data_IF_440638557777
#
_entry.id   IF_440638557777
#
_cell.length_a   1.000
_cell.length_b   1.000
_cell.length_c   1.000
_cell.angle_alpha   90.00
_cell.angle_beta   90.00
_cell.angle_gamma   90.00
#
_symmetry.space_group_name_H-M   'P 1'
#
loop_
_entity.id
_entity.type
_entity.pdbx_description
1 polymer ?
#
# COMPACT_ATOMS: atom_id res chain seq x y z
N UNK A 1 38.24 -59.25 -13.00
CA UNK A 1 38.93 -59.61 -11.92
C UNK A 1 39.89 -58.04 -11.74
N UNK A 2 40.00 -57.43 -10.69
CA UNK A 2 39.59 -57.90 -9.22
C UNK A 2 39.19 -56.37 -8.79
N UNK A 3 37.83 -56.70 -7.89
CA UNK A 3 37.94 -56.87 -6.50
C UNK A 3 38.17 -55.68 -5.26
N UNK A 4 37.48 -55.61 -4.87
CA UNK A 4 37.86 -54.42 -3.94
C UNK A 4 37.80 -54.59 -2.20
N UNK A 5 38.23 -53.47 -1.65
CA UNK A 5 38.54 -53.58 0.30
C UNK A 5 38.91 -51.90 0.49
N UNK A 6 37.74 -51.47 1.05
CA UNK A 6 37.12 -51.56 2.01
C UNK A 6 37.49 -51.73 3.93
N UNK A 7 37.86 -50.78 4.50
CA UNK A 7 37.84 -50.89 6.32
C UNK A 7 37.01 -49.36 6.73
N UNK A 8 36.39 -49.73 7.87
CA UNK A 8 36.02 -48.59 8.71
C UNK A 8 36.37 -48.85 9.81
N UNK A 9 36.71 -47.51 10.70
CA UNK A 9 37.05 -48.23 12.34
C UNK A 9 36.48 -46.78 13.20
N UNK A 10 35.06 -45.97 13.41
CA UNK A 10 35.15 -45.72 15.01
C UNK A 10 36.21 -45.12 15.97
N UNK A 11 35.95 -44.07 16.72
CA UNK A 11 36.70 -43.67 17.80
C UNK A 11 36.76 -42.67 18.31
N UNK A 12 35.85 -41.89 18.96
CA UNK A 12 35.81 -41.05 20.22
C UNK A 12 36.73 -39.65 20.62
N UNK A 13 36.28 -38.76 21.26
CA UNK A 13 36.81 -37.48 21.38
C UNK A 13 37.46 -37.98 22.86
N UNK A 14 38.31 -36.74 23.46
CA UNK A 14 37.93 -35.46 24.90
C UNK A 14 38.74 -33.91 24.47
N UNK A 15 37.65 -33.29 24.82
CA UNK A 15 38.10 -32.18 25.53
C UNK A 15 39.50 -31.78 25.51
N UNK A 16 39.98 -29.85 25.67
CA UNK A 16 38.69 -28.36 25.74
C UNK A 16 39.89 -27.56 26.26
N UNK A 17 38.88 -26.37 25.63
CA UNK A 17 39.55 -24.82 26.59
C UNK A 17 38.30 -23.96 25.19
N UNK A 18 37.25 -23.17 25.68
CA UNK A 18 36.26 -23.21 27.25
C UNK A 18 37.12 -22.07 27.81
N UNK A 19 36.74 -20.89 26.84
CA UNK A 19 36.05 -19.71 28.12
C UNK A 19 34.60 -19.29 27.02
N UNK A 20 33.38 -19.16 27.83
CA UNK A 20 32.86 -18.34 28.87
C UNK A 20 32.52 -16.96 28.94
N UNK A 21 31.40 -16.46 28.39
CA UNK A 21 30.27 -15.51 28.76
C UNK A 21 28.99 -15.73 28.11
N UNK A 22 27.78 -15.80 29.25
CA UNK A 22 27.86 -15.69 30.85
C UNK A 22 26.58 -15.10 31.32
N UNK A 23 24.79 -15.63 30.79
CA UNK A 23 24.15 -15.04 31.39
C UNK A 23 22.98 -16.81 31.52
N UNK A 24 22.54 -16.35 32.93
CA UNK A 24 22.14 -17.30 33.69
C UNK A 24 20.65 -17.39 33.44
N UNK A 25 20.01 -18.68 33.78
CA UNK A 25 18.36 -18.67 33.00
C UNK A 25 17.68 -18.37 34.28
N UNK A 26 16.65 -17.54 34.48
CA UNK A 26 15.65 -17.38 35.02
C UNK A 26 14.14 -17.59 34.44
N UNK A 27 13.80 -19.11 35.06
CA UNK A 27 11.90 -19.15 34.67
C UNK A 27 11.22 -18.56 35.53
N UNK A 28 10.61 -17.96 34.95
CA UNK A 28 8.97 -17.29 35.73
C UNK A 28 7.98 -17.63 34.91
N UNK A 29 7.07 -18.60 35.42
CA UNK A 29 5.48 -19.00 35.07
C UNK A 29 5.04 -18.84 36.82
N UNK A 30 3.70 -18.28 37.04
CA UNK A 30 2.66 -18.64 36.67
C UNK A 30 1.86 -17.76 37.04
N UNK A 31 0.64 -16.58 36.61
CA UNK A 31 0.01 -16.54 35.46
C UNK A 31 -0.46 -15.31 34.60
N UNK A 32 -1.72 -14.80 35.45
CA UNK A 32 -2.27 -12.99 34.86
C UNK A 32 -2.03 -12.54 35.93
N UNK A 33 -2.72 -11.36 35.26
CA UNK A 33 -4.01 -10.56 34.95
C UNK A 33 -3.98 -8.83 34.94
N UNK A 34 -5.05 -8.42 34.65
CA UNK A 34 -5.42 -7.54 33.68
C UNK A 34 -5.05 -5.89 34.07
N UNK A 35 -4.76 -4.95 32.93
CA UNK A 35 -5.01 -4.01 33.05
C UNK A 35 -4.27 -2.36 33.99
N UNK A 36 -3.58 -1.39 32.99
CA UNK A 36 -4.21 -0.18 33.34
C UNK A 36 -3.26 0.55 32.55
N UNK A 37 -3.96 1.96 31.89
CA UNK A 37 -3.71 3.38 31.29
C UNK A 37 -2.15 3.45 31.00
N UNK A 38 -2.55 3.57 29.59
CA UNK A 38 -3.64 4.79 28.83
C UNK A 38 -3.08 4.16 27.77
N UNK A 39 -3.93 4.56 26.60
CA UNK A 39 -3.27 4.13 24.79
C UNK A 39 -4.71 4.65 24.02
N UNK A 40 -6.12 4.82 24.41
CA UNK A 40 -7.00 4.75 23.54
C UNK A 40 -7.55 3.79 22.53
N UNK A 41 -8.79 3.09 22.48
CA UNK A 41 -9.17 2.78 21.48
C UNK A 41 -9.40 4.08 20.02
N UNK A 42 -8.62 5.04 19.85
CA UNK A 42 -8.40 5.57 18.30
C UNK A 42 -9.46 4.69 17.59
N UNK A 43 -10.64 4.41 17.22
CA UNK A 43 -11.60 4.01 16.12
C UNK A 43 -10.87 5.19 15.40
N UNK A 44 -10.01 4.63 14.34
CA UNK A 44 -9.65 5.19 13.06
C UNK A 44 -10.69 4.85 11.92
N UNK A 45 -11.48 6.22 12.45
CA UNK A 45 -12.30 6.54 11.60
C UNK A 45 -11.54 6.29 9.98
N UNK A 46 -11.53 5.35 9.60
CA UNK A 46 -11.11 5.52 8.07
C UNK A 46 -11.76 6.23 6.97
N UNK A 47 -11.65 7.44 6.29
CA UNK A 47 -12.59 7.99 5.71
C UNK A 47 -12.26 7.32 4.41
N UNK A 48 -13.19 7.01 3.63
CA UNK A 48 -12.82 6.51 2.25
C UNK A 48 -12.09 6.73 1.59
N UNK A 49 -11.29 6.44 0.86
CA UNK A 49 -10.31 7.24 0.20
C UNK A 49 -10.50 7.83 -0.52
N UNK A 50 -9.53 9.22 -0.74
CA UNK A 50 -10.75 10.74 -1.91
C UNK A 50 -10.61 10.33 -3.14
N UNK A 51 -12.07 10.64 -3.64
CA UNK A 51 -12.34 10.46 -5.22
C UNK A 51 -11.24 10.63 -5.99
N UNK A 52 -10.80 9.54 -6.72
CA UNK A 52 -10.19 9.89 -8.18
C UNK A 52 -10.15 10.59 -8.69
N UNK A 53 -11.43 11.12 -8.83
CA UNK A 53 -12.34 12.53 -9.68
C UNK A 53 -11.39 13.83 -8.98
N UNK A 54 -11.26 14.14 -7.77
CA UNK A 54 -10.34 15.16 -7.78
C UNK A 54 -9.43 15.13 -7.55
N UNK A 55 -8.05 13.79 -7.44
CA UNK A 55 -6.98 13.98 -7.96
C UNK A 55 -6.88 14.30 -9.52
N UNK A 56 -7.68 13.88 -10.21
CA UNK A 56 -7.79 14.08 -11.63
C UNK A 56 -8.16 15.76 -12.07
N UNK A 57 -9.05 16.45 -11.48
CA UNK A 57 -9.38 18.01 -11.35
C UNK A 57 -7.98 18.38 -10.77
N UNK A 58 -7.43 17.87 -9.92
CA UNK A 58 -6.12 18.66 -9.33
C UNK A 58 -4.98 18.69 -10.02
N UNK A 59 -4.80 17.55 -11.35
CA UNK A 59 -4.01 17.48 -12.47
C UNK A 59 -4.15 17.63 -13.23
N UNK A 60 -5.91 18.26 -13.79
CA UNK A 60 -6.15 19.13 -14.82
C UNK A 60 -5.99 20.51 -15.15
N UNK A 61 -6.19 20.99 -13.68
CA UNK A 61 -5.97 22.53 -13.14
C UNK A 61 -4.78 22.81 -12.36
N UNK A 62 -3.67 21.46 -12.49
CA UNK A 62 -2.13 22.09 -12.00
C UNK A 62 -1.88 23.13 -12.65
N UNK A 63 -1.17 24.42 -11.89
CA UNK A 63 -0.86 25.66 -12.22
C UNK A 63 0.64 25.62 -11.96
N UNK A 64 1.41 25.88 -13.30
CA UNK A 64 3.05 25.90 -13.04
C UNK A 64 3.95 27.07 -12.01
N UNK A 65 2.98 28.89 -11.81
CA UNK A 65 3.11 29.40 -11.44
C UNK A 65 3.40 28.77 -9.54
N UNK A 66 2.68 27.77 -9.37
CA UNK A 66 2.86 27.54 -8.10
C UNK A 66 3.62 26.55 -7.26
N UNK A 67 4.85 26.25 -8.32
CA UNK A 67 5.79 25.83 -8.20
C UNK A 67 7.59 26.38 -7.97
N UNK A 68 8.73 25.89 -7.21
CA UNK A 68 9.84 26.32 -7.43
C UNK A 68 10.30 25.56 -8.35
N UNK A 69 10.18 24.90 -9.44
CA UNK A 69 10.55 25.15 -11.28
C UNK A 69 10.09 23.77 -11.48
N UNK A 70 10.57 23.57 -12.58
CA UNK A 70 10.35 22.45 -13.41
C UNK A 70 10.47 21.05 -13.21
N UNK A 71 11.75 20.56 -11.82
CA UNK A 71 11.52 19.31 -11.47
C UNK A 71 10.73 19.39 -10.04
N UNK A 72 9.87 20.13 -9.83
CA UNK A 72 9.16 20.43 -9.06
C UNK A 72 7.55 19.93 -9.66
N UNK A 73 7.50 20.66 -10.94
CA UNK A 73 6.17 20.74 -11.28
C UNK A 73 5.97 19.03 -12.03
N UNK A 74 7.10 18.64 -12.93
CA UNK A 74 7.13 17.64 -13.30
C UNK A 74 6.80 16.28 -11.92
N UNK A 75 7.39 16.66 -10.46
CA UNK A 75 7.44 15.71 -9.36
C UNK A 75 5.49 15.80 -8.94
N UNK A 76 5.18 16.77 -8.72
CA UNK A 76 4.03 17.14 -8.83
C UNK A 76 2.77 16.54 -9.59
N UNK A 77 2.96 16.69 -10.95
CA UNK A 77 2.45 16.09 -12.11
C UNK A 77 2.11 14.55 -11.92
N UNK A 78 3.42 13.62 -11.91
CA UNK A 78 3.43 12.68 -11.59
C UNK A 78 2.83 11.85 -10.21
N UNK A 79 2.78 12.52 -9.36
CA UNK A 79 2.24 12.35 -7.99
C UNK A 79 0.38 12.38 -7.93
N UNK A 80 -0.08 13.60 -8.26
CA UNK A 80 -1.16 13.90 -8.68
C UNK A 80 -2.01 12.91 -10.21
N UNK A 81 -1.00 12.20 -10.84
CA UNK A 81 -1.72 11.50 -12.20
C UNK A 81 -1.79 9.99 -11.66
N UNK A 82 -0.64 9.42 -10.40
CA UNK A 82 -0.60 8.44 -9.45
C UNK A 82 -1.65 8.73 -8.92
N UNK A 83 -1.67 9.54 -7.77
CA UNK A 83 -3.32 9.17 -7.49
C UNK A 83 -4.29 9.81 -7.71
N UNK A 84 -4.86 9.86 -9.40
CA UNK A 84 -5.82 9.71 -9.93
C UNK A 84 -5.91 8.23 -10.47
N UNK A 85 -4.93 7.46 -11.67
CA UNK A 85 -4.92 6.49 -12.53
C UNK A 85 -4.53 5.03 -11.39
N UNK A 86 -4.18 5.54 -10.45
CA UNK A 86 -3.50 4.03 -9.14
C UNK A 86 -2.98 3.35 -10.25
N UNK A 87 -1.82 2.99 -10.75
CA UNK A 87 -1.63 1.92 -11.53
C UNK A 87 -1.18 0.81 -10.53
N UNK A 88 -1.44 0.72 -9.42
CA UNK A 88 -0.92 0.00 -8.31
C UNK A 88 -2.51 -1.70 -8.38
N UNK A 89 -3.10 -1.16 -8.54
CA UNK A 89 -4.86 -1.60 -8.80
C UNK A 89 -5.33 -1.71 -10.13
N UNK A 90 -4.95 -0.47 -10.80
CA UNK A 90 -5.66 -0.53 -12.57
C UNK A 90 -5.02 -1.33 -13.24
N UNK A 91 -5.56 -2.16 -14.43
CA UNK A 91 -4.75 -2.56 -15.38
C UNK A 91 -4.45 -1.12 -16.13
N UNK A 92 -3.25 -1.45 -17.43
CA UNK A 92 -2.97 -0.77 -18.24
C UNK A 92 -4.46 -0.23 -19.38
N UNK A 93 -5.21 -1.45 -19.19
CA UNK A 93 -6.48 -1.32 -20.40
C UNK A 93 -7.79 -0.15 -19.49
N UNK A 94 -8.01 -1.08 -18.25
CA UNK A 94 -8.40 0.24 -17.20
C UNK A 94 -7.77 1.73 -17.22
N UNK A 95 -6.50 1.71 -17.44
CA UNK A 95 -6.15 3.10 -17.61
C UNK A 95 -6.79 3.86 -18.48
N UNK A 96 -6.73 2.66 -20.03
CA UNK A 96 -7.37 3.93 -21.10
C UNK A 96 -8.49 3.56 -20.99
N UNK A 97 -9.55 2.94 -20.69
CA UNK A 97 -10.92 3.45 -20.11
C UNK A 97 -11.43 4.22 -19.83
N UNK A 98 -10.52 5.04 -18.22
CA UNK A 98 -10.67 5.99 -17.68
C UNK A 98 -10.27 7.03 -18.45
N UNK A 99 -9.15 7.33 -19.22
CA UNK A 99 -8.85 8.16 -20.07
C UNK A 99 -9.80 8.31 -21.21
N UNK A 100 -10.26 7.48 -21.70
CA UNK A 100 -11.30 7.93 -22.82
C UNK A 100 -12.48 7.97 -22.05
N UNK A 101 -13.03 7.65 -20.87
CA UNK A 101 -14.46 8.18 -20.34
C UNK A 101 -14.10 9.23 -19.83
N UNK A 102 -12.75 10.43 -19.63
CA UNK A 102 -12.42 12.03 -19.27
C UNK A 102 -13.13 12.45 -20.89
N UNK A 103 -12.16 11.88 -21.73
CA UNK A 103 -11.99 12.27 -23.31
C UNK A 103 -13.38 12.50 -23.63
N UNK A 104 -14.68 11.26 -23.51
CA UNK A 104 -16.04 11.40 -23.88
C UNK A 104 -16.49 12.25 -23.13
N UNK A 105 -16.59 12.32 -21.94
CA UNK A 105 -17.39 13.08 -20.49
C UNK A 105 -16.85 15.11 -21.23
N UNK A 106 -15.79 15.03 -21.87
CA UNK A 106 -15.64 16.84 -21.87
C UNK A 106 -16.14 16.86 -23.23
N UNK A 107 -16.28 16.19 -24.04
CA UNK A 107 -17.42 16.29 -25.44
C UNK A 107 -18.29 16.18 -25.49
N UNK A 108 -19.24 15.56 -24.36
CA UNK A 108 -20.41 15.20 -24.57
C UNK A 108 -21.16 16.78 -24.46
N UNK A 109 -22.07 16.70 -25.53
CA UNK A 109 -23.40 17.94 -25.25
C UNK A 109 -24.09 18.38 -24.03
N UNK A 110 -24.13 19.93 -23.72
CA UNK A 110 -24.70 19.82 -22.37
C UNK A 110 -25.85 20.02 -21.94
N UNK A 111 -26.48 19.59 -22.50
CA UNK A 111 -27.83 18.24 -22.59
C UNK A 111 -27.86 17.21 -21.95
N UNK A 112 -26.58 16.20 -22.57
CA UNK A 112 -26.76 15.07 -21.79
C UNK A 112 -25.66 15.43 -21.03
N UNK A 113 -24.96 16.67 -20.44
CA UNK A 113 -24.26 16.41 -18.89
C UNK A 113 -24.92 17.14 -17.82
N UNK A 114 -26.35 17.79 -18.41
CA UNK A 114 -27.05 17.59 -17.22
C UNK A 114 -28.20 16.69 -16.67
N UNK A 115 -28.03 15.74 -18.23
CA UNK A 115 -28.79 14.34 -18.04
C UNK A 115 -28.13 13.76 -16.79
N UNK A 116 -26.53 13.35 -17.23
CA UNK A 116 -25.98 13.18 -16.56
C UNK A 116 -25.41 13.41 -15.27
N UNK A 117 -26.07 15.00 -14.57
CA UNK A 117 -26.02 14.77 -13.11
C UNK A 117 -27.20 14.44 -12.73
N UNK A 118 -28.34 14.70 -13.13
CA UNK A 118 -30.12 14.81 -12.72
C UNK A 118 -30.03 13.00 -12.70
N UNK A 119 -29.77 12.19 -13.01
CA UNK A 119 -29.67 10.37 -13.34
C UNK A 119 -28.25 9.98 -12.18
N UNK A 120 -27.49 11.12 -11.87
CA UNK A 120 -26.46 10.09 -10.67
C UNK A 120 -27.23 10.11 -9.74
N UNK A 121 -27.34 8.65 -9.22
CA UNK A 121 -28.62 8.51 -8.34
C UNK A 121 -28.22 8.13 -6.81
N UNK A 122 -28.98 8.96 -6.12
CA UNK A 122 -28.96 9.46 -4.54
C UNK A 122 -28.33 7.70 -3.81
N UNK A 123 -27.17 7.23 -3.80
CA UNK A 123 -26.79 6.26 -3.46
C UNK A 123 -25.99 6.94 -1.89
N UNK A 124 -27.00 6.85 -0.84
CA UNK A 124 -26.87 8.02 0.20
C UNK A 124 -28.07 7.64 0.74
N UNK A 125 -29.59 7.46 0.49
CA UNK A 125 -30.80 7.45 1.19
C UNK A 125 -31.63 6.08 0.76
N UNK A 126 -31.18 5.51 2.20
CA UNK A 126 -31.90 4.10 2.30
C UNK A 126 -33.21 4.85 3.08
N UNK A 127 -34.27 4.76 2.90
CA UNK A 127 -35.64 4.98 3.88
C UNK A 127 -35.36 4.75 5.31
#
# INVERSE_FOLDING_TARGET
>A
IMTAESREATGLSPQAAQEKDGIVIVKVEEEDEEEHMWGQDTSLQESPPPDPEIFRQRFRHFCYQNTFGPREALSRLKELCHQWLRPEINTKEQILELLVLEQFLSILPKELQVWLQEYRPIVGRRP
#
